data_IF_956849944673
#
_entry.id   IF_956849944673
#
_cell.length_a   1.000
_cell.length_b   1.000
_cell.length_c   1.000
_cell.angle_alpha   90.00
_cell.angle_beta   90.00
_cell.angle_gamma   90.00
#
_symmetry.space_group_name_H-M   'P 1'
#
loop_
_entity.id
_entity.type
_entity.pdbx_description
1 polymer ?
#
# COMPACT_ATOMS: atom_id res chain seq x y z
N UNK A 1 -3.51 -5.35 -0.90
CA UNK A 1 -3.05 -5.09 0.63
C UNK A 1 -2.81 -6.17 1.27
N UNK A 2 -1.98 -5.84 2.10
CA UNK A 2 -1.20 -6.73 3.56
C UNK A 2 -1.23 -5.83 4.56
N UNK A 3 -1.67 -7.07 5.53
CA UNK A 3 -1.86 -6.80 6.93
C UNK A 3 -1.90 -7.60 8.13
N UNK A 4 -1.27 -7.43 9.13
CA UNK A 4 -0.37 -8.13 10.50
C UNK A 4 -1.54 -8.96 11.16
N UNK A 5 -2.80 -8.81 10.67
CA UNK A 5 -4.22 -9.58 10.90
C UNK A 5 -4.85 -9.38 10.52
N UNK A 6 -6.44 -10.46 10.81
CA UNK A 6 -7.53 -9.83 10.17
C UNK A 6 -8.44 -9.01 11.03
N UNK A 7 -8.05 -8.63 11.87
CA UNK A 7 -8.80 -7.96 12.66
C UNK A 7 -8.51 -6.25 12.10
N UNK A 8 -9.78 -5.70 12.56
CA UNK A 8 -9.83 -4.45 11.51
C UNK A 8 -8.81 -3.21 12.27
N UNK A 9 -8.11 -3.09 13.67
CA UNK A 9 -7.32 -1.52 14.17
C UNK A 9 -5.74 -2.99 14.48
N UNK A 10 -5.05 -3.39 12.86
CA UNK A 10 -4.11 -4.04 12.63
C UNK A 10 -3.08 -2.64 12.09
N UNK A 11 -2.09 -3.66 12.04
CA UNK A 11 -0.91 -2.92 11.51
C UNK A 11 -1.37 -3.35 9.35
N UNK A 12 -1.57 -2.80 8.22
CA UNK A 12 -1.57 -2.62 7.31
C UNK A 12 -1.35 -1.63 6.37
N UNK A 13 -0.93 -1.95 5.09
CA UNK A 13 -0.37 -1.45 3.63
C UNK A 13 -1.73 -1.61 3.22
N UNK A 14 -2.01 -0.80 1.88
CA UNK A 14 -2.57 -0.58 0.77
C UNK A 14 -2.12 0.17 0.24
N UNK A 15 -2.32 -0.48 -1.21
CA UNK A 15 -1.94 0.20 -2.52
C UNK A 15 -2.85 -0.02 -3.56
N UNK A 16 -3.68 0.86 -4.29
CA UNK A 16 -4.65 1.26 -5.12
C UNK A 16 -4.81 2.41 -5.54
N UNK A 17 -6.14 2.39 -6.16
CA UNK A 17 -7.06 3.28 -6.57
C UNK A 17 -8.51 3.85 -5.81
N UNK A 18 -8.23 5.47 -5.84
CA UNK A 18 -9.85 5.70 -5.20
C UNK A 18 -10.38 5.77 -6.28
N UNK A 19 -11.94 5.89 -6.05
CA UNK A 19 -13.18 6.49 -6.50
C UNK A 19 -12.79 7.10 -8.31
N UNK A 20 -11.61 8.37 -7.97
CA UNK A 20 -11.50 9.63 -8.85
C UNK A 20 -10.34 8.88 -9.63
N UNK A 21 -10.12 7.36 -9.58
CA UNK A 21 -8.95 7.14 -10.05
C UNK A 21 -7.13 7.66 -10.38
N UNK A 22 -7.30 8.22 -8.70
CA UNK A 22 -5.85 8.58 -8.11
C UNK A 22 -5.57 7.41 -7.40
N UNK A 23 -4.22 7.24 -7.14
CA UNK A 23 -3.22 6.51 -6.49
C UNK A 23 -3.02 6.87 -5.19
N UNK A 24 -3.12 6.04 -4.29
CA UNK A 24 -2.92 5.88 -2.75
C UNK A 24 -2.12 5.01 -2.54
N UNK A 25 -1.13 5.49 -1.90
CA UNK A 25 -0.10 4.48 -0.93
C UNK A 25 0.11 4.63 0.21
N UNK A 26 -0.40 3.76 1.29
CA UNK A 26 -0.94 4.18 2.37
C UNK A 26 -0.70 3.37 3.75
N UNK A 27 -0.02 3.49 4.84
CA UNK A 27 0.05 2.19 5.62
C UNK A 27 -0.21 2.85 7.13
N UNK A 28 -0.43 1.88 7.75
CA UNK A 28 -0.93 2.08 9.89
C UNK A 28 0.42 1.13 9.98
N UNK A 29 1.48 1.87 10.95
CA UNK A 29 2.49 0.77 11.65
C UNK A 29 2.22 0.95 13.13
N UNK A 30 1.42 1.22 13.60
CA UNK A 30 1.12 1.50 14.93
C UNK A 30 2.58 0.93 15.59
N UNK A 31 4.20 1.63 15.27
CA UNK A 31 5.00 1.97 15.66
C UNK A 31 5.36 3.14 16.74
N UNK A 32 5.58 2.59 18.02
CA UNK A 32 5.75 3.68 19.45
C UNK A 32 7.18 4.41 19.41
N UNK A 33 7.68 3.74 18.30
CA UNK A 33 9.67 4.28 18.38
C UNK A 33 8.74 6.22 18.02
N UNK A 34 8.10 6.45 17.13
CA UNK A 34 7.57 7.78 16.69
C UNK A 34 6.85 8.28 18.03
N UNK A 35 6.51 7.87 19.27
CA UNK A 35 6.38 8.34 20.84
C UNK A 35 7.35 9.81 20.87
N UNK A 36 8.95 8.87 20.95
CA UNK A 36 10.33 9.58 21.32
C UNK A 36 10.69 10.71 20.05
N UNK A 37 10.47 10.75 18.92
CA UNK A 37 10.34 11.18 17.78
C UNK A 37 9.89 11.96 17.47
N UNK A 38 10.14 13.81 16.78
CA UNK A 38 8.80 14.12 16.31
C UNK A 38 9.31 14.28 14.73
N UNK A 39 8.79 12.76 14.59
CA UNK A 39 8.53 12.39 12.72
C UNK A 39 7.32 12.17 12.60
N UNK A 40 6.76 12.25 11.17
CA UNK A 40 5.13 12.00 10.68
C UNK A 40 5.10 10.64 10.98
N UNK A 41 3.45 10.94 11.99
CA UNK A 41 2.95 9.88 12.94
C UNK A 41 2.21 8.76 11.80
N UNK A 42 2.24 7.47 11.95
CA UNK A 42 1.17 7.16 10.89
C UNK A 42 -0.14 6.69 11.51
N UNK A 43 -1.37 7.29 10.58
CA UNK A 43 -1.31 6.42 9.37
C UNK A 43 -0.46 7.56 8.15
N UNK A 44 0.14 7.29 7.37
CA UNK A 44 1.20 7.93 6.46
C UNK A 44 0.49 7.45 5.34
N UNK A 45 -0.05 8.59 3.90
CA UNK A 45 -0.95 8.53 3.01
C UNK A 45 0.16 9.21 2.02
N UNK A 46 0.65 8.24 0.76
CA UNK A 46 1.02 9.15 -0.23
C UNK A 46 0.54 9.05 -1.57
N UNK A 47 0.11 9.91 -1.81
CA UNK A 47 -0.57 10.07 -3.44
C UNK A 47 0.80 10.41 -4.42
N UNK A 48 0.59 9.27 -5.61
CA UNK A 48 1.26 9.30 -6.42
C UNK A 48 1.34 10.19 -7.50
N UNK A 49 1.29 11.62 -7.55
CA UNK A 49 0.82 12.44 -8.71
C UNK A 49 2.09 12.38 -10.14
N UNK A 50 1.38 12.28 -11.21
CA UNK A 50 2.33 12.02 -12.11
C UNK A 50 1.80 10.61 -13.28
N UNK A 51 1.65 9.77 -12.04
CA UNK A 51 0.87 7.89 -12.69
C UNK A 51 -0.35 8.52 -13.07
N UNK A 52 -0.97 7.40 -13.98
CA UNK A 52 -2.18 7.49 -14.22
C UNK A 52 -2.52 5.84 -14.88
N UNK A 53 -3.60 5.71 -14.25
CA UNK A 53 -4.06 4.24 -14.50
C UNK A 53 -4.18 3.49 -15.73
N UNK A 54 -4.66 4.36 -16.40
CA UNK A 54 -5.22 3.41 -18.06
C UNK A 54 -3.41 3.71 -18.63
N UNK A 55 -2.50 4.35 -18.23
CA UNK A 55 -1.07 4.24 -18.53
C UNK A 55 -0.39 2.82 -18.05
N UNK A 56 -0.75 2.72 -16.37
CA UNK A 56 0.18 1.55 -15.40
C UNK A 56 -1.32 0.75 -14.64
N UNK A 57 -1.81 0.31 -15.41
CA UNK A 57 -3.12 -0.99 -15.07
C UNK A 57 -2.27 -1.93 -13.47
N UNK A 58 -1.39 -2.06 -13.65
CA UNK A 58 -1.08 -3.33 -13.19
C UNK A 58 -0.20 -2.94 -12.25
N UNK A 59 -0.51 -3.42 -10.75
CA UNK A 59 -0.16 -3.10 -9.47
C UNK A 59 0.24 -4.06 -8.56
N UNK A 60 1.41 -3.68 -7.92
CA UNK A 60 1.88 -4.58 -6.78
C UNK A 60 2.43 -3.85 -5.76
N UNK A 61 2.61 -4.76 -4.62
CA UNK A 61 3.30 -4.26 -3.54
C UNK A 61 4.60 -5.23 -3.02
N UNK A 62 5.54 -4.69 -2.77
CA UNK A 62 7.06 -5.56 -2.91
C UNK A 62 7.37 -5.43 -1.59
N UNK A 63 7.36 -6.52 -0.52
CA UNK A 63 7.60 -6.33 0.48
C UNK A 63 9.34 -6.87 0.51
N UNK A 64 10.24 -5.59 1.50
CA UNK A 64 11.32 -6.54 1.93
C UNK A 64 11.16 -6.43 3.53
N UNK A 65 11.49 -7.78 3.93
CA UNK A 65 11.00 -8.22 5.02
C UNK A 65 12.63 -7.96 5.88
N UNK A 66 13.91 -7.20 5.16
CA UNK A 66 15.11 -7.17 5.93
C UNK A 66 15.17 -5.76 5.99
N UNK A 67 14.60 -4.99 5.39
CA UNK A 67 14.17 -3.57 5.98
C UNK A 67 12.92 -3.03 6.33
N UNK A 68 12.04 -3.97 6.11
CA UNK A 68 10.98 -3.16 6.43
C UNK A 68 10.19 -2.54 5.60
N UNK A 69 10.66 -2.10 4.50
CA UNK A 69 9.96 -1.32 3.16
C UNK A 69 9.46 -1.98 2.55
N UNK A 70 8.28 -1.51 2.45
CA UNK A 70 7.28 -1.93 1.23
C UNK A 70 7.20 -0.70 0.48
N UNK A 71 7.68 -1.48 -0.71
CA UNK A 71 7.39 -0.63 -2.42
C UNK A 71 5.88 -0.65 -3.02
N UNK A 72 5.27 0.27 -3.22
CA UNK A 72 3.87 -0.08 -4.42
C UNK A 72 5.07 0.40 -5.73
N UNK A 73 4.88 -0.40 -6.46
CA UNK A 73 5.12 -0.37 -8.03
C UNK A 73 4.21 -0.61 -8.71
N UNK A 74 4.28 -0.03 -9.93
CA UNK A 74 3.27 0.52 -11.18
C UNK A 74 3.92 -0.64 -12.39
N UNK A 75 3.17 -1.19 -13.27
CA UNK A 75 3.54 -1.40 -14.70
C UNK A 75 2.58 -1.55 -15.71
N UNK A 76 2.89 -0.94 -17.02
CA UNK A 76 2.28 -0.95 -18.08
C UNK A 76 1.61 -2.03 -18.85
N UNK A 77 2.38 -3.19 -17.93
CA UNK A 77 2.23 -4.57 -18.79
C UNK A 77 2.35 -6.10 -17.72
N UNK A 78 2.19 -5.31 -16.73
CA UNK A 78 2.70 -6.76 -15.69
C UNK A 78 4.17 -7.07 -15.55
N UNK A 79 5.06 -7.03 -16.99
CA UNK A 79 6.43 -7.19 -16.50
C UNK A 79 7.66 -6.58 -16.32
N UNK A 80 7.45 -5.19 -16.80
CA UNK A 80 8.05 -4.12 -16.34
C UNK A 80 7.78 -3.04 -15.10
N UNK A 81 8.38 -3.37 -13.88
CA UNK A 81 8.17 -2.49 -13.44
C UNK A 81 8.97 -1.52 -12.53
N UNK A 82 8.04 -0.65 -12.23
CA UNK A 82 8.82 0.83 -11.48
C UNK A 82 8.19 1.06 -10.16
N UNK A 83 9.43 1.23 -9.41
CA UNK A 83 9.12 1.50 -7.98
C UNK A 83 8.58 3.07 -8.28
N UNK A 84 7.38 3.16 -7.86
CA UNK A 84 6.97 4.59 -7.47
C UNK A 84 6.93 5.18 -6.17
N UNK A 85 6.88 4.63 -4.80
CA UNK A 85 7.05 5.05 -3.70
C UNK A 85 7.06 3.89 -2.97
N UNK A 86 8.00 4.24 -1.56
CA UNK A 86 8.21 3.10 -0.46
C UNK A 86 7.77 4.15 0.77
N UNK A 87 7.07 2.96 1.47
CA UNK A 87 6.94 2.58 2.95
C UNK A 87 7.39 2.06 3.78
N UNK A 88 7.78 2.40 5.33
CA UNK A 88 8.54 2.10 6.27
C UNK A 88 7.80 1.17 6.61
N UNK A 89 7.19 -0.51 6.67
CA UNK A 89 5.84 -1.04 7.43
C UNK A 89 6.70 -1.99 7.98
N UNK A 90 6.60 -2.35 9.39
CA UNK A 90 6.84 -3.49 9.66
C UNK A 90 5.93 -4.56 10.45
N UNK A 91 6.47 -5.21 9.59
CA UNK A 91 5.55 -6.51 9.66
C UNK A 91 6.43 -7.72 10.48
N UNK A 92 5.20 -8.32 11.54
CA UNK A 92 5.66 -9.71 11.63
C UNK A 92 6.84 -10.58 10.51
N UNK A 93 6.81 -11.56 11.06
CA UNK A 93 7.43 -12.74 9.71
C UNK A 93 5.85 -13.38 8.85
N UNK A 94 5.02 -13.61 9.43
CA UNK A 94 3.91 -13.59 8.71
C UNK A 94 3.09 -12.17 8.40
N UNK A 95 2.44 -12.49 7.57
CA UNK A 95 1.68 -11.46 6.78
C UNK A 95 0.31 -12.32 6.39
N UNK A 96 -0.92 -11.26 6.25
CA UNK A 96 -2.11 -11.82 5.03
C UNK A 96 -2.18 -11.00 4.25
N UNK A 97 -2.24 -11.21 2.56
CA UNK A 97 -2.19 -10.54 1.66
C UNK A 97 -3.51 -11.08 0.88
N UNK A 98 -3.96 -9.89 -0.02
CA UNK A 98 -5.27 -9.63 -0.23
C UNK A 98 -5.95 -8.73 -1.00
N UNK A 99 -7.03 -8.43 -2.26
CA UNK A 99 -7.39 -7.89 -2.53
C UNK A 99 -8.17 -7.51 -1.89
N UNK A 100 -8.63 -5.73 -1.65
CA UNK A 100 -10.13 -5.30 -1.10
C UNK A 100 -10.62 -4.88 -1.88
N UNK A 101 -11.94 -4.36 -2.14
CA UNK A 101 -12.70 -3.59 -2.96
C UNK A 101 -13.27 -2.88 -1.72
N UNK A 102 -13.89 -1.26 -1.86
CA UNK A 102 -14.59 -0.29 -1.05
C UNK A 102 -15.47 0.43 -1.78
N UNK A 103 -16.81 -0.52 -1.56
CA UNK A 103 -17.59 0.51 -2.38
C UNK A 103 -18.55 -0.71 -3.24
N UNK A 104 -19.67 0.32 -3.86
CA UNK A 104 -20.31 -0.94 -4.76
C UNK A 104 -20.00 -1.97 -5.62
N UNK A 105 -19.79 -3.30 -5.77
CA UNK A 105 -19.26 -3.69 -6.99
C UNK A 105 -20.53 -4.09 -8.17
N UNK A 106 -20.23 -2.97 -9.08
CA UNK A 106 -21.04 -3.42 -10.44
C UNK A 106 -19.95 -4.58 -10.57
N UNK A 107 -20.45 -5.92 -10.97
CA UNK A 107 -20.28 -7.28 -11.59
C UNK A 107 -20.93 -6.77 -13.03
N UNK A 108 -20.38 -7.18 -13.89
CA UNK A 108 -21.04 -6.92 -15.34
C UNK A 108 -21.81 -8.61 -15.57
N UNK A 109 -22.92 -8.92 -15.13
CA UNK A 109 -23.72 -10.06 -15.72
C UNK A 109 -24.06 -10.31 -16.90
#
# INVERSE_FOLDING_TARGET
MLRDRLTADTRHVYFGVDAEGTFAFHNRTRDSRHDWQDGLRSPLTRSLTGHNLAATPYLRLLRDASTHHIHAQLSPDGRAWETASTLFTPFPYGVHAGVAVTGDAELPG
#
